data_IF_022262636255
#
_entry.id   IF_022262636255
#
_cell.length_a   1.000
_cell.length_b   1.000
_cell.length_c   1.000
_cell.angle_alpha   90.00
_cell.angle_beta   90.00
_cell.angle_gamma   90.00
#
_symmetry.space_group_name_H-M   'P 1'
#
loop_
_entity.id
_entity.type
_entity.pdbx_description
1 polymer ?
#
# COMPACT_ATOMS: atom_id res chain seq x y z
N UNK A 1 -6.55 -7.36 -9.01
CA UNK A 1 -5.30 -6.34 -8.62
C UNK A 1 -6.41 -4.86 -8.28
N UNK A 2 -5.81 -4.65 -7.17
CA UNK A 2 -6.13 -3.41 -6.29
C UNK A 2 -5.00 -1.90 -6.87
N UNK A 3 -5.81 -0.75 -6.57
CA UNK A 3 -5.04 0.25 -6.75
C UNK A 3 -5.10 0.63 -5.38
N UNK A 4 -4.04 1.09 -4.91
CA UNK A 4 -3.96 1.65 -3.36
C UNK A 4 -2.87 2.86 -3.17
N UNK A 5 -3.52 3.89 -2.14
CA UNK A 5 -2.65 4.94 -1.62
C UNK A 5 -2.77 4.72 0.07
N UNK A 6 -1.31 5.11 -0.27
CA UNK A 6 -0.84 5.38 1.73
C UNK A 6 -0.78 6.65 1.99
N UNK A 7 -1.81 7.45 2.69
CA UNK A 7 -1.78 8.54 3.52
C UNK A 7 -0.42 8.34 4.69
N UNK A 8 0.65 9.01 4.15
CA UNK A 8 1.67 9.24 5.22
C UNK A 8 1.17 10.27 6.11
N UNK A 9 0.36 11.00 6.61
CA UNK A 9 0.00 11.92 7.39
C UNK A 9 -0.73 10.89 8.61
N UNK A 10 -0.77 9.81 8.10
CA UNK A 10 -1.61 8.93 9.26
C UNK A 10 -0.36 7.65 10.05
N UNK A 11 0.76 7.54 9.62
CA UNK A 11 1.53 6.60 9.86
C UNK A 11 3.00 7.84 9.23
N UNK A 12 3.90 7.58 10.50
CA UNK A 12 5.59 8.12 10.57
C UNK A 12 6.09 7.02 10.10
N UNK A 13 6.30 6.51 8.84
CA UNK A 13 7.43 5.65 8.41
C UNK A 13 8.91 4.92 9.22
N UNK A 14 9.68 6.33 9.69
CA UNK A 14 11.00 6.32 10.37
C UNK A 14 12.15 5.96 9.12
N UNK A 15 12.09 6.42 7.95
CA UNK A 15 13.07 5.53 7.05
C UNK A 15 12.66 4.45 5.89
N UNK A 16 11.30 2.94 6.40
CA UNK A 16 10.92 2.15 6.06
C UNK A 16 10.64 2.29 4.88
N UNK A 17 10.78 1.84 3.41
CA UNK A 17 9.82 2.13 2.33
C UNK A 17 8.51 1.84 2.57
N UNK A 18 8.19 2.24 1.40
CA UNK A 18 6.37 1.70 1.58
C UNK A 18 6.15 0.65 1.48
N UNK A 19 6.99 0.42 0.42
CA UNK A 19 7.18 -1.24 -0.22
C UNK A 19 7.36 -2.47 0.91
N UNK A 20 8.56 -2.33 1.63
CA UNK A 20 8.74 -2.80 2.81
C UNK A 20 7.75 -3.11 3.92
N UNK A 21 6.99 -1.68 4.51
CA UNK A 21 5.75 -1.45 4.84
C UNK A 21 4.69 -2.76 4.69
N UNK A 22 4.09 -2.14 3.35
CA UNK A 22 2.99 -3.23 3.15
C UNK A 22 3.49 -4.75 2.88
N UNK A 23 4.69 -4.97 2.27
CA UNK A 23 5.28 -6.42 2.26
C UNK A 23 4.58 -7.04 3.98
N UNK A 24 5.84 -6.86 4.73
CA UNK A 24 5.88 -7.16 5.97
C UNK A 24 4.01 -7.13 6.22
N UNK A 25 3.07 -6.58 6.11
CA UNK A 25 1.56 -6.86 6.59
C UNK A 25 1.00 -7.76 5.21
N UNK A 26 1.34 -8.20 4.92
CA UNK A 26 1.70 -9.33 3.68
C UNK A 26 0.59 -9.07 2.64
N UNK A 27 0.74 -7.44 1.77
CA UNK A 27 0.34 -7.34 0.67
C UNK A 27 1.56 -8.03 -0.32
N UNK A 28 1.05 -8.27 -1.76
CA UNK A 28 2.32 -8.97 -2.40
C UNK A 28 1.44 -8.22 -3.56
N UNK A 29 2.96 -8.61 -4.77
CA UNK A 29 2.63 -8.11 -6.18
C UNK A 29 2.67 -6.59 -6.42
N UNK A 30 3.73 -5.61 -5.07
CA UNK A 30 3.68 -3.95 -4.78
C UNK A 30 4.19 -3.68 -5.84
N UNK A 31 3.83 -2.72 -7.05
CA UNK A 31 4.23 -1.80 -8.19
C UNK A 31 3.95 -0.77 -7.84
N UNK A 32 4.95 0.24 -7.68
CA UNK A 32 4.58 1.49 -7.41
C UNK A 32 4.16 2.18 -9.08
N UNK A 33 2.90 3.23 -8.79
CA UNK A 33 2.69 3.54 -9.79
C UNK A 33 2.19 5.40 -9.93
N UNK A 34 2.93 5.76 -8.93
CA UNK A 34 2.48 7.08 -8.80
C UNK A 34 3.33 7.74 -7.30
N UNK A 35 2.84 8.90 -6.78
CA UNK A 35 3.39 9.43 -5.97
C UNK A 35 2.60 8.97 -4.35
N UNK A 36 3.07 7.87 -3.77
CA UNK A 36 2.25 7.37 -2.55
C UNK A 36 0.72 6.12 -3.00
N UNK A 37 1.23 6.44 -4.39
CA UNK A 37 0.21 5.14 -4.49
C UNK A 37 0.63 3.76 -5.50
N UNK A 38 0.10 2.59 -5.38
CA UNK A 38 0.57 1.16 -5.83
C UNK A 38 0.03 0.51 -5.78
N UNK A 39 0.32 -0.43 -7.36
CA UNK A 39 -0.55 -1.40 -7.32
C UNK A 39 -0.26 -2.68 -6.83
N UNK A 40 -0.81 -3.55 -6.06
CA UNK A 40 -1.15 -4.37 -5.70
C UNK A 40 -1.76 -5.64 -6.23
N UNK A 41 -1.09 -7.05 -6.31
CA UNK A 41 -1.49 -8.05 -6.56
C UNK A 41 -3.03 -8.73 -4.93
N UNK A 42 -2.14 -8.88 -4.41
CA UNK A 42 -2.89 -9.46 -2.90
C UNK A 42 -2.28 -8.78 -2.37
N UNK A 43 -4.47 -7.88 -1.07
CA UNK A 43 -4.01 -7.20 0.22
C UNK A 43 -3.64 -7.80 0.88
N UNK A 44 -2.82 -7.11 1.81
CA UNK A 44 -2.65 -7.85 3.49
C UNK A 44 -3.69 -7.38 4.68
N UNK A 45 -2.98 -7.26 5.50
CA UNK A 45 -3.77 -6.61 6.72
C UNK A 45 -4.54 -5.21 6.61
N UNK A 46 -5.55 -5.27 7.02
CA UNK A 46 -6.18 -3.86 7.12
C UNK A 46 -5.67 -2.61 7.76
N UNK A 47 -4.65 -1.34 6.70
CA UNK A 47 -4.47 -0.70 7.54
C UNK A 47 -4.60 0.44 7.31
N UNK A 48 -4.47 1.51 8.67
CA UNK A 48 -5.43 2.66 8.36
C UNK A 48 -4.53 3.43 7.79
N UNK A 49 -3.46 3.42 7.12
CA UNK A 49 -2.48 4.14 6.22
C UNK A 49 -2.87 4.17 4.90
N UNK A 50 -3.76 2.54 4.65
CA UNK A 50 -3.61 2.30 3.35
C UNK A 50 -5.71 2.46 2.97
N UNK A 51 -5.84 3.15 1.50
CA UNK A 51 -6.81 3.54 1.20
C UNK A 51 -7.05 2.55 -0.58
N UNK A 52 -7.84 1.86 -0.01
CA UNK A 52 -8.16 1.28 -1.42
C UNK A 52 -8.55 2.23 -2.33
N UNK A 53 -8.27 2.52 -3.51
CA UNK A 53 -8.84 3.01 -4.50
C UNK A 53 -9.48 2.67 -5.92
N UNK A 54 -9.49 1.62 -6.25
CA UNK A 54 -9.82 0.86 -7.19
C UNK A 54 -9.40 -0.54 -7.18
N UNK A 55 -10.64 -1.14 -6.81
CA UNK A 55 -10.47 -2.78 -7.31
C UNK A 55 -11.05 -3.24 -8.27
N UNK A 56 -10.43 -4.21 -8.87
CA UNK A 56 -11.03 -4.66 -10.23
C UNK A 56 -10.82 -6.13 -9.74
N UNK A 57 -11.96 -6.35 -9.26
CA UNK A 57 -13.14 -7.99 -8.57
C UNK A 57 -13.80 -8.09 -10.03
#
# INVERSE_FOLDING_TARGET
>A
MYLIEIDTRKFDFQGISHEEYLEFFGYRGIKKVGKGQYSVEKLGMSLPAVKVIKSNL
#
